data_IF_562314723672
#
_entry.id   IF_562314723672
#
_cell.length_a   1.000
_cell.length_b   1.000
_cell.length_c   1.000
_cell.angle_alpha   90.00
_cell.angle_beta   90.00
_cell.angle_gamma   90.00
#
_symmetry.space_group_name_H-M   'P 1'
#
loop_
_entity.id
_entity.type
_entity.pdbx_description
1 polymer ?
#
# COMPACT_ATOMS: atom_id res chain seq x y z
N UNK A 1 27.41 35.05 12.10
CA UNK A 1 26.61 33.93 11.50
C UNK A 1 27.27 33.10 12.67
N UNK A 2 25.84 31.95 13.15
CA UNK A 2 26.16 31.44 14.30
C UNK A 2 26.68 29.93 13.58
N UNK A 3 27.38 30.08 14.68
CA UNK A 3 28.57 28.08 14.14
C UNK A 3 27.77 27.10 14.97
N UNK A 4 26.47 27.10 14.40
CA UNK A 4 25.56 26.06 14.32
C UNK A 4 25.63 25.36 13.31
N UNK A 5 27.02 24.53 12.57
CA UNK A 5 27.48 23.54 11.52
C UNK A 5 26.28 22.67 11.83
N UNK A 6 25.57 22.62 11.17
CA UNK A 6 25.14 21.88 10.64
C UNK A 6 25.27 20.29 10.83
N UNK A 7 26.43 19.63 11.57
CA UNK A 7 27.50 18.32 11.91
C UNK A 7 25.75 17.81 11.82
N UNK A 8 25.32 16.70 10.34
CA UNK A 8 24.52 16.09 10.48
C UNK A 8 25.63 14.72 11.32
N UNK A 9 25.10 14.83 12.72
CA UNK A 9 25.75 13.25 13.09
C UNK A 9 24.99 11.88 12.61
N UNK A 10 26.17 11.04 12.10
CA UNK A 10 25.44 9.94 11.63
C UNK A 10 24.37 9.39 12.40
N UNK A 11 23.07 9.46 11.99
CA UNK A 11 21.96 8.43 13.09
C UNK A 11 22.47 7.35 13.71
N UNK A 12 22.74 7.23 15.01
CA UNK A 12 23.57 5.83 15.50
C UNK A 12 22.69 4.69 15.00
N UNK A 13 23.87 3.88 13.98
CA UNK A 13 23.36 2.64 13.53
C UNK A 13 22.25 1.62 14.22
N UNK A 14 22.26 1.64 15.79
CA UNK A 14 21.11 1.02 16.41
C UNK A 14 20.07 1.86 16.11
N UNK A 15 19.52 3.24 16.63
CA UNK A 15 19.15 3.81 16.39
C UNK A 15 18.18 3.46 14.56
N UNK A 16 18.94 3.70 13.52
CA UNK A 16 18.36 3.15 12.47
C UNK A 16 17.67 1.73 12.18
N UNK A 17 18.51 0.63 12.92
CA UNK A 17 17.94 -0.74 13.29
C UNK A 17 16.73 -0.52 14.00
N UNK A 18 16.17 -0.03 15.22
CA UNK A 18 15.25 -0.16 15.67
C UNK A 18 14.22 0.70 15.01
N UNK A 19 14.44 1.31 14.01
CA UNK A 19 12.98 1.77 13.33
C UNK A 19 12.97 0.70 12.34
N UNK A 20 13.99 0.10 11.58
CA UNK A 20 14.15 -0.51 10.58
C UNK A 20 12.47 -1.78 11.19
N UNK A 21 13.35 -2.31 12.25
CA UNK A 21 12.61 -3.24 12.92
C UNK A 21 11.23 -3.16 13.36
N UNK A 22 10.53 -1.64 13.41
CA UNK A 22 9.54 -0.99 13.73
C UNK A 22 8.99 -0.77 12.93
N UNK A 23 9.38 -0.87 11.72
CA UNK A 23 8.60 -0.86 9.89
C UNK A 23 8.59 -2.03 9.38
N UNK A 24 8.89 -2.85 10.25
CA UNK A 24 8.69 -4.68 9.55
C UNK A 24 7.21 -4.91 9.55
N UNK A 25 6.41 -5.88 9.01
CA UNK A 25 5.13 -5.88 8.95
C UNK A 25 4.94 -7.28 9.97
N UNK A 26 3.48 -6.56 10.75
CA UNK A 26 3.14 -7.71 11.83
C UNK A 26 3.35 -9.21 12.00
N UNK A 27 3.24 -9.77 10.58
CA UNK A 27 3.22 -11.19 10.17
C UNK A 27 4.65 -11.53 10.78
N UNK A 28 5.64 -10.45 10.76
CA UNK A 28 7.21 -10.88 10.74
C UNK A 28 7.76 -10.75 12.12
N UNK A 29 6.74 -10.05 12.78
CA UNK A 29 7.23 -9.57 14.17
C UNK A 29 6.70 -10.62 15.05
N UNK A 30 4.92 -11.28 15.19
CA UNK A 30 4.91 -12.20 15.73
C UNK A 30 3.85 -13.45 15.42
N UNK A 31 4.07 -14.23 15.87
CA UNK A 31 3.75 -15.51 15.40
C UNK A 31 1.82 -15.34 15.31
N UNK A 32 1.28 -14.58 16.00
CA UNK A 32 -0.28 -14.48 15.92
C UNK A 32 -0.75 -13.18 15.83
N UNK A 33 -1.93 -12.69 15.25
CA UNK A 33 -2.38 -10.91 15.27
C UNK A 33 -2.93 -11.10 16.43
N UNK A 34 -2.23 -9.66 16.61
CA UNK A 34 -3.00 -8.93 18.29
C UNK A 34 -3.51 -8.19 18.57
N UNK A 35 -4.57 -7.90 16.96
CA UNK A 35 -5.55 -7.36 17.32
C UNK A 35 -6.61 -7.59 15.90
N UNK A 36 -7.93 -6.94 16.05
CA UNK A 36 -8.70 -7.70 15.24
C UNK A 36 -8.61 -7.21 13.60
N UNK A 37 -8.29 -5.93 13.81
CA UNK A 37 -7.93 -5.10 12.41
C UNK A 37 -6.61 -6.37 11.45
N UNK A 38 -5.31 -6.47 12.56
CA UNK A 38 -4.72 -7.59 11.62
C UNK A 38 -4.94 -8.81 11.40
N UNK A 39 -6.18 -9.39 12.08
CA UNK A 39 -6.61 -10.67 11.71
C UNK A 39 -7.20 -10.42 10.03
N UNK A 40 -7.63 -9.43 10.07
CA UNK A 40 -8.68 -9.33 8.67
C UNK A 40 -6.87 -9.11 7.30
N UNK A 41 -5.78 -9.03 8.06
CA UNK A 41 -5.03 -8.89 7.11
C UNK A 41 -3.61 -9.71 7.13
N UNK A 42 -3.89 -10.67 8.10
CA UNK A 42 -3.35 -11.85 8.37
C UNK A 42 -2.75 -12.51 7.54
N UNK A 43 -4.01 -13.33 6.43
CA UNK A 43 -3.41 -14.40 5.70
C UNK A 43 -4.01 -13.59 4.18
N UNK A 44 -3.33 -12.83 3.81
CA UNK A 44 -3.12 -12.24 2.39
C UNK A 44 -2.87 -12.93 1.05
N UNK A 45 -2.61 -14.64 1.74
CA UNK A 45 -2.59 -15.56 0.28
C UNK A 45 -3.94 -15.40 0.16
N UNK A 46 -4.40 -15.70 -1.45
CA UNK A 46 -5.73 -15.80 -1.40
C UNK A 46 -6.30 -17.63 -1.36
N UNK A 47 -6.99 -18.03 -0.86
CA UNK A 47 -7.20 -19.10 -1.06
C UNK A 47 -6.95 -20.17 -2.40
N UNK A 48 -7.50 -19.63 -3.10
CA UNK A 48 -7.27 -19.91 -4.86
C UNK A 48 -6.38 -19.24 -5.38
N UNK A 49 -5.40 -19.33 -6.13
CA UNK A 49 -4.17 -19.21 -6.73
C UNK A 49 -5.11 -18.55 -8.31
N UNK A 50 -5.23 -17.00 -8.35
CA UNK A 50 -5.82 -16.39 -9.20
C UNK A 50 -4.27 -16.21 -10.01
N UNK A 51 -4.64 -17.37 -11.27
CA UNK A 51 -3.77 -17.06 -12.76
C UNK A 51 -4.53 -15.95 -13.52
N UNK A 52 -4.09 -14.78 -13.68
CA UNK A 52 -4.27 -13.34 -14.29
C UNK A 52 -4.56 -13.63 -16.45
N UNK A 53 -3.63 -15.18 -16.54
CA UNK A 53 -3.71 -15.26 -17.64
C UNK A 53 -5.71 -16.39 -18.18
N UNK A 54 -5.42 -16.90 -16.90
CA UNK A 54 -6.63 -17.61 -17.05
C UNK A 54 -8.10 -16.66 -17.52
N UNK A 55 -8.56 -16.69 -18.80
CA UNK A 55 -9.73 -15.68 -18.87
C UNK A 55 -11.16 -16.43 -18.58
N UNK A 56 -10.78 -17.65 -18.12
CA UNK A 56 -12.27 -18.25 -17.38
C UNK A 56 -12.88 -17.64 -16.06
N UNK A 57 -11.53 -17.02 -14.96
CA UNK A 57 -11.40 -16.47 -13.85
C UNK A 57 -10.85 -15.02 -14.09
N UNK A 58 -10.28 -14.78 -14.42
CA UNK A 58 -9.67 -13.24 -14.97
C UNK A 58 -11.16 -12.18 -15.34
N UNK A 59 -11.93 -11.65 -14.98
CA UNK A 59 -12.37 -10.60 -15.67
C UNK A 59 -12.11 -9.02 -15.21
N UNK A 60 -10.77 -8.68 -15.41
CA UNK A 60 -10.97 -7.46 -14.91
C UNK A 60 -11.82 -6.15 -16.05
N UNK A 61 -12.65 -5.06 -15.17
CA UNK A 61 -12.97 -4.00 -15.66
C UNK A 61 -11.70 -3.25 -16.72
N UNK A 62 -12.26 -3.44 -17.86
CA UNK A 62 -11.20 -2.56 -19.45
C UNK A 62 -11.89 -1.26 -19.40
N UNK A 63 -11.15 -0.04 -19.40
CA UNK A 63 -11.59 1.30 -19.53
C UNK A 63 -11.38 1.07 -21.17
N UNK A 64 -12.55 1.35 -22.06
CA UNK A 64 -12.36 1.56 -23.47
C UNK A 64 -12.26 3.26 -23.85
N UNK A 65 -11.71 4.06 -25.25
CA UNK A 65 -11.68 5.22 -25.17
C UNK A 65 -13.05 5.77 -24.73
N UNK A 66 -14.66 5.15 -25.17
CA UNK A 66 -15.88 6.17 -24.64
C UNK A 66 -16.32 6.18 -23.22
N UNK A 67 -15.28 5.13 -22.66
CA UNK A 67 -15.63 4.80 -21.22
C UNK A 67 -15.16 6.32 -20.32
N UNK A 68 -13.77 6.25 -20.87
CA UNK A 68 -12.59 7.47 -20.62
C UNK A 68 -13.19 8.82 -20.74
N UNK A 69 -13.80 8.88 -22.64
CA UNK A 69 -14.73 10.31 -22.42
C UNK A 69 -16.01 10.82 -21.88
N UNK A 70 -16.57 9.57 -21.29
CA UNK A 70 -17.68 10.31 -20.91
C UNK A 70 -17.80 10.40 -19.18
N UNK A 71 -16.85 9.92 -18.64
CA UNK A 71 -15.91 10.08 -17.21
C UNK A 71 -15.74 11.69 -17.49
N UNK A 72 -15.30 12.30 -18.54
CA UNK A 72 -14.74 13.14 -18.49
C UNK A 72 -15.40 14.59 -18.66
N UNK A 73 -16.79 14.12 -19.47
CA UNK A 73 -17.81 14.82 -19.67
C UNK A 73 -18.59 14.91 -18.79
N UNK A 74 -19.20 13.41 -18.43
CA UNK A 74 -20.02 13.52 -16.60
C UNK A 74 -19.63 14.80 -15.83
N UNK A 75 -18.16 15.43 -15.88
CA UNK A 75 -17.71 16.27 -14.55
C UNK A 75 -18.48 17.84 -14.52
N UNK A 76 -18.76 18.17 -15.74
CA UNK A 76 -19.23 19.21 -16.22
C UNK A 76 -20.95 19.85 -16.39
N UNK A 77 -21.47 18.42 -15.52
CA UNK A 77 -23.22 19.01 -15.91
C UNK A 77 -23.62 18.99 -14.63
N UNK A 78 -23.02 19.47 -13.61
CA UNK A 78 -23.17 19.97 -11.86
C UNK A 78 -23.23 21.43 -11.37
N UNK A 79 -24.15 22.56 -12.06
CA UNK A 79 -24.62 23.37 -11.38
C UNK A 79 -25.76 24.12 -12.14
N UNK A 80 -27.02 23.72 -11.42
CA UNK A 80 -27.92 24.93 -11.60
C UNK A 80 -28.95 24.58 -10.05
#
# INVERSE_FOLDING_TARGET
MSWHDNIEEPADAKFLSVIHDAALEPTKKYSEPQTESQEIGWNTTPLIQMDRTDCRLFFPRRKTEVTKLNCSYGKRGGTL
#
